data_IF_456879167423
#
_entry.id   IF_456879167423
#
_cell.length_a   1.000
_cell.length_b   1.000
_cell.length_c   1.000
_cell.angle_alpha   90.00
_cell.angle_beta   90.00
_cell.angle_gamma   90.00
#
_symmetry.space_group_name_H-M   'P 1'
#
loop_
_entity.id
_entity.type
_entity.pdbx_description
1 polymer ?
#
# COMPACT_ATOMS: atom_id res chain seq x y z
N UNK A 1 19.97 14.66 3.71
CA UNK A 1 18.55 14.42 3.43
C UNK A 1 17.60 15.59 2.72
N UNK A 2 17.11 14.68 1.71
CA UNK A 2 16.49 15.26 1.05
C UNK A 2 15.50 16.45 1.43
N UNK A 3 15.55 17.39 0.76
CA UNK A 3 14.34 18.77 1.03
C UNK A 3 12.61 18.29 0.51
N UNK A 4 12.67 17.22 0.18
CA UNK A 4 11.16 16.82 -0.07
C UNK A 4 10.76 15.70 0.62
N UNK A 5 11.14 15.42 2.01
CA UNK A 5 10.36 14.97 2.81
C UNK A 5 9.09 14.67 2.80
N UNK A 6 8.70 13.42 2.33
CA UNK A 6 7.52 13.06 2.64
C UNK A 6 6.90 12.21 3.83
N UNK A 7 6.35 12.56 4.57
CA UNK A 7 5.89 11.48 5.99
C UNK A 7 5.03 11.19 5.52
N UNK A 8 4.75 9.67 5.88
CA UNK A 8 3.55 8.59 5.91
C UNK A 8 2.83 8.38 7.06
N UNK A 9 1.80 8.93 6.99
CA UNK A 9 0.56 8.34 8.63
C UNK A 9 0.07 7.28 8.07
N UNK A 10 -0.53 5.92 9.24
CA UNK A 10 -1.63 5.40 8.69
C UNK A 10 -2.63 5.93 9.30
N UNK A 11 -3.81 5.20 8.42
CA UNK A 11 -5.39 5.60 8.36
C UNK A 11 -5.40 4.48 9.00
N UNK A 12 -6.46 4.35 10.13
CA UNK A 12 -6.68 3.36 10.95
C UNK A 12 -7.77 2.31 10.07
N UNK A 13 -7.38 0.62 10.06
CA UNK A 13 -6.43 0.32 10.83
C UNK A 13 -5.04 0.00 10.78
N UNK A 14 -4.39 1.28 9.61
CA UNK A 14 -3.10 1.15 8.96
C UNK A 14 -2.41 1.46 10.10
N UNK A 15 -1.40 1.46 10.63
CA UNK A 15 -0.45 1.96 11.75
C UNK A 15 1.21 2.22 10.84
N UNK A 16 1.23 3.48 11.03
CA UNK A 16 2.96 3.49 10.95
C UNK A 16 4.26 3.14 11.37
N UNK A 17 5.17 2.46 10.81
CA UNK A 17 6.03 1.62 11.55
C UNK A 17 7.07 2.30 12.08
N UNK A 18 7.50 1.78 13.27
CA UNK A 18 8.80 2.98 14.08
C UNK A 18 9.66 3.57 12.63
N UNK A 19 9.91 4.67 13.34
CA UNK A 19 10.71 5.55 12.06
C UNK A 19 10.50 6.10 10.75
N UNK A 20 8.87 5.32 10.40
CA UNK A 20 8.52 5.98 8.96
C UNK A 20 9.06 5.22 7.70
N UNK A 21 9.31 4.29 7.94
CA UNK A 21 10.39 3.53 7.00
C UNK A 21 9.14 2.20 6.47
N UNK A 22 7.65 2.47 6.22
CA UNK A 22 6.48 1.40 6.37
C UNK A 22 5.44 1.61 7.04
N UNK A 23 4.17 0.86 6.57
CA UNK A 23 3.61 0.52 7.40
C UNK A 23 3.23 -1.09 8.05
N UNK A 24 2.07 -0.88 8.77
CA UNK A 24 1.58 -2.18 9.62
C UNK A 24 0.25 -2.31 8.80
N UNK A 25 -0.01 -3.02 8.31
CA UNK A 25 -1.66 -3.39 7.77
C UNK A 25 -1.90 -4.68 8.38
N UNK A 26 -2.72 -4.68 9.29
CA UNK A 26 -3.84 -5.70 10.28
C UNK A 26 -4.57 -6.66 9.39
N UNK A 27 -4.01 -7.79 9.34
CA UNK A 27 -5.17 -8.71 8.23
C UNK A 27 -5.80 -9.93 9.22
N UNK A 28 -6.90 -8.99 9.83
CA UNK A 28 -7.98 -9.81 10.25
C UNK A 28 -8.68 -9.31 11.76
N UNK A 29 -8.93 -7.95 11.38
CA UNK A 29 -9.59 -7.89 12.64
C UNK A 29 -11.43 -7.45 12.22
N UNK A 30 -12.05 -8.67 12.33
CA UNK A 30 -13.58 -8.88 12.08
C UNK A 30 -14.31 -8.04 10.62
N UNK A 31 -13.65 -7.38 9.90
CA UNK A 31 -14.00 -6.74 8.46
C UNK A 31 -13.36 -7.04 7.79
N UNK A 32 -12.08 -8.02 7.12
CA UNK A 32 -11.67 -8.37 6.27
C UNK A 32 -11.82 -9.63 5.33
N UNK A 33 -12.26 -9.84 4.29
CA UNK A 33 -12.84 -10.93 3.37
C UNK A 33 -11.99 -11.67 2.12
N UNK A 34 -11.37 -12.14 2.04
CA UNK A 34 -11.21 -12.61 0.79
C UNK A 34 -12.51 -13.09 -0.31
N UNK A 35 -12.94 -11.64 -1.45
CA UNK A 35 -13.83 -12.02 -1.69
C UNK A 35 -13.04 -12.71 -3.22
N UNK A 36 -13.56 -14.38 -3.42
CA UNK A 36 -13.30 -14.89 -4.63
C UNK A 36 -13.38 -14.21 -6.24
N UNK A 37 -13.73 -13.12 -6.45
CA UNK A 37 -13.96 -12.53 -7.59
C UNK A 37 -13.32 -10.79 -7.04
N UNK A 38 -13.01 -10.37 -6.06
CA UNK A 38 -12.65 -9.10 -6.29
C UNK A 38 -11.37 -9.05 -5.07
N UNK A 39 -11.06 -10.06 -4.95
CA UNK A 39 -9.36 -9.74 -3.70
C UNK A 39 -9.70 -9.38 -2.47
N UNK A 40 -8.85 -9.22 -1.89
CA UNK A 40 -8.52 -9.05 -0.76
C UNK A 40 -8.75 -7.90 -0.12
N UNK A 41 -9.20 -7.33 0.58
CA UNK A 41 -9.60 -6.59 0.85
C UNK A 41 -9.12 -5.87 2.52
N UNK A 42 -8.56 -4.60 2.20
CA UNK A 42 -7.85 -4.06 3.71
C UNK A 42 -8.57 -2.61 3.67
N UNK A 43 -9.16 -2.54 5.19
CA UNK A 43 -9.62 -0.98 5.34
C UNK A 43 -8.99 0.11 5.82
N UNK A 44 -8.91 1.42 5.84
CA UNK A 44 -7.83 2.52 5.69
C UNK A 44 -6.86 2.00 4.72
N UNK A 45 -5.66 2.83 5.27
CA UNK A 45 -4.59 2.96 4.53
C UNK A 45 -3.96 4.34 4.21
N UNK A 46 -2.43 4.65 3.61
CA UNK A 46 -2.39 5.42 3.42
C UNK A 46 -2.43 6.52 3.67
N UNK A 47 -1.49 7.36 4.09
CA UNK A 47 -1.74 8.90 3.85
C UNK A 47 -0.31 9.61 3.76
N UNK A 48 0.11 10.17 2.56
CA UNK A 48 1.33 10.67 2.43
C UNK A 48 1.46 11.90 2.56
N UNK A 49 2.25 12.79 3.20
CA UNK A 49 2.27 14.45 3.51
C UNK A 49 3.01 15.10 2.94
N UNK A 50 3.41 15.95 2.07
CA UNK A 50 4.82 16.74 2.11
C UNK A 50 4.83 17.59 2.91
N UNK A 51 6.36 18.19 3.06
CA UNK A 51 6.28 19.56 4.02
C UNK A 51 5.49 20.96 3.64
N UNK A 52 5.09 20.98 2.52
CA UNK A 52 4.14 22.26 2.07
C UNK A 52 2.41 21.58 2.05
N UNK A 53 1.93 20.70 2.89
CA UNK A 53 0.70 20.11 3.19
C UNK A 53 0.16 19.96 2.66
N UNK A 54 0.84 19.81 1.31
CA UNK A 54 -0.02 18.80 -0.09
C UNK A 54 -0.34 17.21 0.81
N UNK A 55 -1.17 16.15 0.04
CA UNK A 55 -1.65 15.19 0.86
C UNK A 55 -2.18 14.63 0.00
N UNK A 56 -1.77 13.05 -0.07
CA UNK A 56 -2.43 11.97 -0.88
C UNK A 56 -3.01 11.01 0.61
N UNK A 57 -3.93 10.43 0.13
CA UNK A 57 -4.65 9.73 1.29
C UNK A 57 -4.89 8.28 -0.13
N UNK A 58 -4.63 7.42 0.95
CA UNK A 58 -5.32 6.14 -0.24
C UNK A 58 -5.93 5.00 0.54
N UNK A 59 -7.34 4.71 0.92
CA UNK A 59 -8.21 3.84 1.62
C UNK A 59 -9.04 3.19 1.11
N UNK A 60 -9.20 2.17 1.94
CA UNK A 60 -10.17 1.16 1.96
C UNK A 60 -9.82 -0.03 0.38
N UNK A 61 -7.91 -0.55 0.44
CA UNK A 61 -7.09 -1.60 -0.57
C UNK A 61 -7.77 -2.86 -0.67
N UNK A 62 -8.28 -2.60 -2.12
CA UNK A 62 -8.37 -3.71 -2.94
C UNK A 62 -7.02 -4.15 -3.38
N UNK A 63 -6.95 -5.83 -2.85
CA UNK A 63 -5.56 -6.27 -3.61
C UNK A 63 -6.27 -7.20 -4.55
N UNK A 64 -6.07 -7.21 -5.45
CA UNK A 64 -7.22 -7.99 -7.04
C UNK A 64 -6.21 -8.50 -7.81
N UNK A 65 -6.17 -9.43 -8.88
CA UNK A 65 -5.56 -10.12 -9.90
C UNK A 65 -4.20 -9.45 -10.47
N UNK A 66 -4.82 -8.41 -11.00
CA UNK A 66 -4.45 -7.06 -11.75
C UNK A 66 -3.46 -5.90 -11.27
N UNK A 67 -3.56 -5.62 -10.00
CA UNK A 67 -2.68 -5.27 -8.71
C UNK A 67 -3.87 -4.36 -7.73
N UNK A 68 -3.16 -3.40 -7.21
CA UNK A 68 -3.74 -2.82 -5.44
C UNK A 68 -4.82 -1.23 -5.85
N UNK A 69 -6.02 -1.50 -5.43
CA UNK A 69 -7.01 -0.09 -6.23
C UNK A 69 -7.48 0.08 -4.88
N UNK A 70 -7.53 1.29 -4.55
CA UNK A 70 -8.12 2.32 -3.47
C UNK A 70 -8.79 3.49 -3.85
N UNK A 71 -9.55 4.17 -2.84
CA UNK A 71 -10.36 4.95 -2.40
C UNK A 71 -9.60 6.26 -2.53
N UNK A 72 -9.01 7.23 -3.65
CA UNK A 72 -8.28 8.46 -3.50
C UNK A 72 -8.71 9.84 -3.15
N UNK A 73 -7.80 10.11 -2.13
CA UNK A 73 -8.47 11.57 -1.70
C UNK A 73 -6.89 12.43 -2.03
N UNK A 74 -6.64 13.66 -3.04
CA UNK A 74 -6.27 14.29 -2.95
C UNK A 74 -6.01 15.73 -2.07
N UNK A 75 -5.51 16.42 -1.32
CA UNK A 75 -5.59 17.53 -0.80
C UNK A 75 -7.29 17.37 -0.02
N UNK A 76 -7.78 16.72 0.55
CA UNK A 76 -8.98 16.70 0.88
C UNK A 76 -9.97 16.59 0.05
N UNK A 77 -9.31 16.43 -1.69
CA UNK A 77 -10.73 16.10 -2.77
C UNK A 77 -10.75 14.66 -3.31
N UNK A 78 -12.00 14.02 -3.07
CA UNK A 78 -12.26 12.76 -3.39
C UNK A 78 -11.51 12.41 -4.86
N UNK A 79 -11.28 11.76 -5.20
CA UNK A 79 -11.18 11.37 -6.86
C UNK A 79 -11.32 9.59 -7.21
N UNK A 80 -12.16 9.24 -6.36
CA UNK A 80 -12.65 8.06 -6.50
C UNK A 80 -11.92 6.98 -6.31
N UNK A 81 -12.23 5.57 -6.38
CA UNK A 81 -11.37 4.03 -6.94
C UNK A 81 -10.46 4.26 -7.87
N UNK A 82 -8.68 4.37 -7.50
CA UNK A 82 -8.13 4.23 -8.44
C UNK A 82 -7.18 3.19 -8.19
N UNK A 83 -6.78 2.51 -9.60
CA UNK A 83 -5.42 1.46 -9.39
C UNK A 83 -4.09 2.51 -9.01
N UNK A 84 -3.34 2.22 -7.92
CA UNK A 84 -2.10 2.57 -7.36
C UNK A 84 -1.45 2.10 -7.43
N UNK A 85 -1.13 1.04 -7.58
CA UNK A 85 -0.20 0.33 -7.38
C UNK A 85 -0.09 -1.63 -8.43
N UNK A 86 1.06 -2.01 -9.16
CA UNK A 86 1.09 -2.84 -10.28
C UNK A 86 1.62 -3.59 -9.06
N UNK A 87 1.65 -5.64 -9.70
CA UNK A 87 2.47 -6.12 -9.23
C UNK A 87 2.05 -7.15 -10.11
N UNK A 88 3.45 -8.15 -10.24
CA UNK A 88 3.45 -9.51 -10.43
C UNK A 88 2.83 -10.31 -9.47
N UNK A 89 2.29 -11.67 -9.55
CA UNK A 89 1.65 -12.43 -8.77
C UNK A 89 3.01 -13.54 -8.64
N UNK A 90 3.66 -13.93 -9.61
CA UNK A 90 4.81 -14.56 -10.27
C UNK A 90 6.34 -14.48 -9.35
N UNK A 91 6.11 -12.78 -8.98
CA UNK A 91 7.08 -12.84 -8.22
C UNK A 91 7.18 -12.81 -6.75
N UNK A 92 5.99 -13.16 -6.01
CA UNK A 92 5.28 -13.54 -4.92
C UNK A 92 5.46 -15.06 -4.76
N UNK A 93 5.04 -15.85 -5.75
CA UNK A 93 5.24 -17.18 -5.62
C UNK A 93 6.28 -17.92 -5.35
N UNK A 94 7.97 -17.16 -5.30
CA UNK A 94 8.93 -18.27 -4.35
C UNK A 94 9.22 -18.08 -3.01
N UNK A 95 8.00 -16.90 -2.83
CA UNK A 95 8.22 -16.68 -1.31
C UNK A 95 6.69 -16.72 -0.27
N UNK A 96 5.97 -17.25 -1.30
CA UNK A 96 4.44 -17.64 -0.69
C UNK A 96 4.14 -18.45 0.56
N UNK A 97 5.04 -19.45 0.72
CA UNK A 97 4.77 -20.15 1.94
C UNK A 97 5.89 -20.52 2.57
N UNK A 98 6.52 -19.27 2.94
CA UNK A 98 7.63 -19.08 3.65
C UNK A 98 7.46 -19.07 5.46
N UNK A 99 7.65 -19.69 6.28
CA UNK A 99 7.63 -19.88 7.66
C UNK A 99 7.94 -18.59 8.00
N UNK A 100 7.29 -17.80 8.92
CA UNK A 100 7.93 -16.51 9.68
C UNK A 100 6.92 -15.87 9.87
N UNK A 101 7.80 -14.93 11.44
CA UNK A 101 6.35 -14.28 12.36
C UNK A 101 5.64 -15.08 13.04
N UNK A 102 6.05 -16.17 13.27
CA UNK A 102 5.00 -17.25 13.76
C UNK A 102 3.76 -17.79 13.04
N UNK A 103 3.46 -17.90 11.96
CA UNK A 103 2.90 -18.21 10.59
C UNK A 103 3.13 -18.56 9.64
N UNK A 104 3.01 -18.87 8.39
CA UNK A 104 3.42 -18.76 6.94
C UNK A 104 2.45 -17.73 6.24
N UNK A 105 3.38 -16.97 5.21
CA UNK A 105 2.99 -16.22 3.99
C UNK A 105 4.01 -15.49 3.17
N UNK A 106 4.37 -14.84 2.08
CA UNK A 106 4.92 -14.22 1.46
C UNK A 106 5.57 -13.01 2.25
N UNK A 107 7.09 -13.27 2.10
CA UNK A 107 8.11 -12.56 2.44
C UNK A 107 8.87 -11.16 1.11
N UNK A 108 7.97 -11.65 0.05
CA UNK A 108 8.36 -10.38 -0.49
C UNK A 108 7.50 -10.34 -1.53
N UNK A 109 6.51 -9.63 -2.16
CA UNK A 109 5.76 -9.30 -3.25
C UNK A 109 5.73 -7.79 -3.27
N UNK A 110 6.98 -7.22 -4.74
CA UNK A 110 6.70 -5.71 -4.26
C UNK A 110 5.82 -5.26 -5.57
N UNK A 111 5.45 -4.06 -5.46
CA UNK A 111 4.64 -2.98 -5.36
C UNK A 111 4.95 -2.34 -6.00
N UNK A 112 4.29 -1.94 -7.61
CA UNK A 112 5.19 -0.55 -8.02
C UNK A 112 4.19 0.48 -8.73
N UNK A 113 4.41 1.47 -8.74
CA UNK A 113 3.73 2.62 -9.30
C UNK A 113 3.01 2.68 -10.13
N UNK A 114 1.60 3.02 -10.54
CA UNK A 114 0.82 3.11 -11.33
C UNK A 114 1.32 4.69 -12.23
N UNK A 115 1.06 4.88 -13.21
CA UNK A 115 1.43 6.27 -14.32
C UNK A 115 0.91 6.78 -13.51
N UNK A 116 -0.66 6.90 -13.13
CA UNK A 116 -1.64 7.44 -12.35
C UNK A 116 -1.07 7.95 -10.78
N UNK A 117 -0.37 6.79 -10.02
CA UNK A 117 -0.02 7.06 -8.75
C UNK A 117 1.25 7.74 -8.23
N UNK A 118 2.51 7.46 -9.76
CA UNK A 118 4.01 8.02 -9.95
C UNK A 118 3.37 9.98 -10.07
N UNK A 119 2.14 9.94 -10.88
CA UNK A 119 1.86 11.13 -10.86
C UNK A 119 1.59 12.35 -9.94
N UNK A 120 0.49 11.63 -9.19
CA UNK A 120 -0.16 11.87 -7.76
C UNK A 120 1.15 12.07 -7.08
N UNK A 121 1.74 11.14 -7.04
CA UNK A 121 3.55 11.42 -5.64
C UNK A 121 3.60 12.18 -6.08
N UNK A 122 4.30 12.66 -7.32
CA UNK A 122 4.97 13.76 -7.42
C UNK A 122 4.96 15.13 -7.21
N UNK A 123 3.46 14.84 -7.71
CA UNK A 123 2.96 16.48 -7.97
C UNK A 123 2.33 16.74 -6.09
N UNK A 124 2.18 15.76 -5.13
CA UNK A 124 2.09 16.03 -4.26
C UNK A 124 3.72 15.87 -3.19
N UNK A 125 4.66 16.09 -3.96
CA UNK A 125 5.84 16.07 -3.44
C UNK A 125 6.17 17.41 -3.58
N UNK A 126 5.80 18.31 -5.05
CA UNK A 126 6.44 18.86 -5.34
C UNK A 126 7.24 18.85 -6.94
N UNK A 127 7.58 17.79 -6.68
CA UNK A 127 9.03 17.34 -7.37
C UNK A 127 8.78 15.70 -8.31
N UNK A 128 9.51 15.71 -9.55
CA UNK A 128 9.47 14.53 -9.90
C UNK A 128 10.32 13.69 -9.11
N UNK A 129 10.13 12.93 -8.42
CA UNK A 129 11.15 11.78 -7.45
C UNK A 129 10.56 10.04 -7.65
N UNK A 130 9.72 10.21 -8.36
CA UNK A 130 9.46 8.81 -9.02
C UNK A 130 8.90 8.26 -10.33
N UNK A 131 9.55 6.85 -10.77
CA UNK A 131 8.64 7.17 -12.20
C UNK A 131 7.45 5.78 -12.37
N UNK A 132 6.57 5.83 -13.06
CA UNK A 132 5.76 4.46 -13.16
C UNK A 132 6.86 3.21 -13.51
N UNK A 133 6.16 2.07 -12.91
CA UNK A 133 6.57 1.12 -12.40
C UNK A 133 8.03 0.51 -11.96
N UNK A 134 8.59 1.84 -11.12
CA UNK A 134 9.34 1.63 -9.76
C UNK A 134 8.71 1.19 -8.91
N UNK A 135 9.15 0.56 -8.34
CA UNK A 135 9.17 -0.03 -6.88
C UNK A 135 8.78 0.84 -5.05
N UNK A 136 7.91 0.67 -5.06
CA UNK A 136 7.97 1.59 -3.99
C UNK A 136 7.50 1.02 -2.65
N UNK A 137 7.14 0.03 -2.48
CA UNK A 137 6.58 -1.19 -1.31
C UNK A 137 6.70 -2.58 -1.61
N UNK A 138 7.30 -3.41 -0.35
CA UNK A 138 7.01 -4.59 -0.60
C UNK A 138 5.91 -5.38 0.48
N UNK A 139 5.10 -5.76 0.42
CA UNK A 139 4.52 -6.27 1.16
C UNK A 139 4.90 -7.99 1.69
N UNK A 140 5.18 -8.09 2.92
CA UNK A 140 5.06 -8.96 3.66
C UNK A 140 4.44 -9.27 4.80
N UNK A 141 3.77 -10.38 4.44
CA UNK A 141 2.56 -10.91 5.48
C UNK A 141 2.67 -12.24 5.51
N UNK A 142 1.98 -12.65 7.13
CA UNK A 142 1.94 -13.59 8.11
C UNK A 142 0.59 -14.14 8.30
N UNK A 143 0.13 -15.06 7.71
CA UNK A 143 -0.93 -15.55 7.89
C UNK A 143 -1.10 -16.61 9.28
N UNK A 144 -1.45 -16.35 10.37
CA UNK A 144 -1.67 -17.09 11.39
C UNK A 144 -3.26 -17.80 11.29
N UNK A 145 -2.72 -19.28 12.10
CA UNK A 145 -3.76 -20.01 12.53
C UNK A 145 -4.14 -20.12 14.03
N UNK A 146 -4.98 -19.61 14.14
CA UNK A 146 -5.58 -19.87 15.63
C UNK A 146 -5.92 -21.02 15.30
N UNK A 147 -5.62 -21.59 16.66
CA UNK A 147 -6.64 -23.18 17.09
C UNK A 147 -7.83 -22.82 16.87
#
# INVERSE_FOLDING_TARGET
MNDNEIAVEGITPFEAKPGKTGLYLPIGSHTNYIDACQGVYYPGGPRLISKTGNSVAVENIWLRMDGAYGLVTINGVPQGERMVATYNVGEMMPTLMTPHGGGIGPTYWPFRFTPYFAQVFNDTAGANLVQPGEVFANLDAVGKFAP
#
